data_IF_173250832873
#
_entry.id   IF_173250832873
#
_cell.length_a   1.000
_cell.length_b   1.000
_cell.length_c   1.000
_cell.angle_alpha   90.00
_cell.angle_beta   90.00
_cell.angle_gamma   90.00
#
_symmetry.space_group_name_H-M   'P 1'
#
loop_
_entity.id
_entity.type
_entity.pdbx_description
1 polymer ?
#
# COMPACT_ATOMS: atom_id res chain seq x y z
N UNK A 1 -17.55 5.65 10.51
CA UNK A 1 -17.24 6.70 11.19
C UNK A 1 -15.36 6.90 11.31
N UNK A 2 -14.77 8.25 10.66
CA UNK A 2 -13.42 8.07 10.51
C UNK A 2 -13.04 8.76 11.47
N UNK A 3 -11.90 7.65 12.02
CA UNK A 3 -11.15 7.68 12.92
C UNK A 3 -10.36 8.77 12.56
N UNK A 4 -10.58 10.08 13.57
CA UNK A 4 -9.69 11.42 13.29
C UNK A 4 -8.32 11.23 14.09
N UNK A 5 -7.54 11.31 12.92
CA UNK A 5 -6.01 11.04 13.50
C UNK A 5 -5.17 12.19 14.05
N UNK A 6 -4.89 12.49 15.39
CA UNK A 6 -4.38 13.43 15.88
C UNK A 6 -3.53 14.01 15.20
N UNK A 7 -3.57 15.41 15.06
CA UNK A 7 -2.99 16.50 14.51
C UNK A 7 -1.85 17.15 14.13
N UNK A 8 -0.81 16.26 15.11
CA UNK A 8 0.81 16.36 15.03
C UNK A 8 1.68 15.63 14.38
N UNK A 9 1.15 15.59 13.32
CA UNK A 9 2.27 15.35 11.66
C UNK A 9 1.87 16.63 11.20
N UNK A 10 2.72 17.55 11.25
CA UNK A 10 2.62 18.56 10.20
C UNK A 10 3.77 18.49 9.59
N UNK A 11 4.72 17.60 9.25
CA UNK A 11 5.75 17.82 8.63
C UNK A 11 6.53 16.68 8.25
N UNK A 12 6.41 17.00 6.97
CA UNK A 12 7.04 15.15 5.75
C UNK A 12 8.37 15.02 6.65
N UNK A 13 8.67 15.02 7.43
CA UNK A 13 10.06 14.42 8.42
C UNK A 13 9.52 13.10 9.18
N UNK A 14 8.16 13.45 9.47
CA UNK A 14 7.53 12.36 10.15
C UNK A 14 6.89 10.85 9.89
N UNK A 15 6.99 11.41 8.11
CA UNK A 15 6.40 10.36 7.36
C UNK A 15 7.41 9.22 6.70
N UNK A 16 7.88 8.09 6.98
CA UNK A 16 8.60 7.05 6.55
C UNK A 16 8.98 7.37 5.27
N UNK A 17 9.90 7.00 4.39
CA UNK A 17 10.23 6.40 3.04
C UNK A 17 10.33 5.33 2.92
N UNK A 18 10.16 5.14 1.52
CA UNK A 18 10.26 3.70 1.11
C UNK A 18 10.34 4.16 -0.62
N UNK A 19 10.68 3.21 -1.14
CA UNK A 19 11.00 2.86 -2.91
C UNK A 19 11.08 4.16 -3.59
N UNK A 20 10.50 4.53 -4.12
CA UNK A 20 10.52 5.99 -4.99
C UNK A 20 9.54 6.95 -4.27
N UNK A 21 8.99 6.53 -2.56
CA UNK A 21 8.22 7.69 -2.08
C UNK A 21 9.53 8.13 -1.17
N UNK A 22 10.65 8.27 -2.03
CA UNK A 22 12.07 8.73 -1.19
C UNK A 22 11.91 10.21 -0.74
N UNK A 23 13.00 10.89 -0.75
CA UNK A 23 13.54 11.88 -0.23
C UNK A 23 14.20 12.92 -1.59
N UNK A 24 13.87 12.11 -2.78
CA UNK A 24 13.75 13.05 -4.21
C UNK A 24 12.82 14.05 -4.26
N UNK A 25 12.94 15.03 -5.03
CA UNK A 25 11.91 15.94 -5.23
C UNK A 25 10.32 15.24 -5.60
N UNK A 26 10.55 14.09 -6.35
CA UNK A 26 9.57 14.15 -6.76
C UNK A 26 8.52 12.73 -5.51
N UNK A 27 9.52 11.99 -5.23
CA UNK A 27 9.22 10.69 -3.88
C UNK A 27 8.61 12.17 -2.42
N UNK A 28 9.29 13.20 -2.44
CA UNK A 28 8.44 13.96 -1.17
C UNK A 28 7.27 14.06 -1.43
N UNK A 29 7.09 14.38 -3.08
CA UNK A 29 5.68 14.98 -3.25
C UNK A 29 5.04 13.47 -3.51
N UNK A 30 4.83 12.26 -3.91
CA UNK A 30 4.12 10.73 -3.67
C UNK A 30 4.10 10.29 -1.90
N UNK A 31 5.22 10.28 -1.18
CA UNK A 31 5.25 10.71 0.27
C UNK A 31 4.02 11.43 0.88
N UNK A 32 4.06 12.81 0.58
CA UNK A 32 2.74 13.47 0.87
C UNK A 32 1.61 13.78 1.01
N UNK A 33 1.94 13.32 -0.54
CA UNK A 33 0.17 12.89 -1.20
C UNK A 33 -0.19 11.54 -0.38
N UNK A 34 0.03 10.73 -0.19
CA UNK A 34 -0.17 8.92 0.20
C UNK A 34 -0.45 9.58 1.58
N UNK A 35 -0.13 10.33 2.90
CA UNK A 35 -0.32 10.62 3.80
C UNK A 35 -1.37 11.66 3.68
N UNK A 36 -1.89 12.93 3.03
CA UNK A 36 -2.95 13.46 2.51
C UNK A 36 -4.15 12.72 2.51
N UNK A 37 -3.90 11.99 0.88
CA UNK A 37 -4.75 10.78 0.63
C UNK A 37 -5.82 10.25 1.85
N UNK A 38 -4.69 9.66 2.83
CA UNK A 38 -5.21 8.38 3.81
C UNK A 38 -5.68 9.34 4.87
N UNK A 39 -5.66 10.75 5.43
CA UNK A 39 -5.71 11.45 6.43
C UNK A 39 -7.25 12.60 5.42
N UNK A 40 -7.08 12.42 4.79
CA UNK A 40 -8.19 13.41 4.01
C UNK A 40 -9.03 12.84 3.28
N UNK A 41 -8.75 11.49 2.90
CA UNK A 41 -9.16 11.00 1.45
C UNK A 41 -8.88 11.82 0.23
N UNK A 42 -9.25 11.24 -0.82
CA UNK A 42 -8.70 11.83 -2.29
C UNK A 42 -9.36 12.97 -2.38
N UNK A 43 -10.87 12.98 -2.08
CA UNK A 43 -11.36 13.94 -2.73
C UNK A 43 -11.47 15.69 -1.85
N UNK A 44 -10.86 14.53 -0.83
CA UNK A 44 -10.81 16.32 0.69
C UNK A 44 -9.29 16.59 0.26
N UNK A 45 -8.26 15.88 -0.34
CA UNK A 45 -6.85 16.41 -0.77
C UNK A 45 -6.55 17.94 -2.06
N UNK A 46 -6.32 18.89 -1.64
CA UNK A 46 -5.82 19.72 -2.52
C UNK A 46 -3.96 19.35 -3.42
N UNK A 47 -3.91 19.81 -4.46
CA UNK A 47 -2.68 19.90 -5.19
C UNK A 47 -1.80 21.21 -4.20
N UNK A 48 -2.58 21.68 -3.86
CA UNK A 48 -1.77 23.03 -3.06
C UNK A 48 -1.75 22.23 -1.69
N UNK A 49 -2.14 21.62 -1.00
CA UNK A 49 -2.32 21.14 0.46
C UNK A 49 -0.59 19.99 0.45
N UNK A 50 -0.52 19.35 -1.40
CA UNK A 50 0.70 18.39 -1.23
C UNK A 50 1.54 19.19 -1.35
N UNK A 51 1.49 20.78 -2.34
CA UNK A 51 2.86 21.35 -2.36
C UNK A 51 3.09 22.26 -1.22
N UNK A 52 2.14 22.70 -0.42
CA UNK A 52 2.79 23.33 0.61
C UNK A 52 3.48 22.17 1.25
N UNK A 53 2.79 21.23 1.89
CA UNK A 53 3.39 20.29 2.80
C UNK A 53 4.99 19.48 2.63
N UNK A 54 5.29 19.92 1.36
CA UNK A 54 6.52 20.02 0.60
C UNK A 54 7.58 21.00 0.62
N UNK A 55 6.80 21.96 0.74
CA UNK A 55 7.37 24.00 0.72
C UNK A 55 7.75 23.84 -0.71
N UNK A 56 7.08 23.68 -1.71
CA UNK A 56 7.03 23.85 -2.73
C UNK A 56 6.07 24.52 -3.29
N UNK A 57 5.96 25.91 -4.50
CA UNK A 57 4.73 26.08 -5.00
C UNK A 57 4.26 25.09 -5.41
N UNK A 58 2.14 25.35 -5.88
CA UNK A 58 1.71 24.38 -6.37
C UNK A 58 2.09 24.07 -8.07
N UNK A 59 2.67 25.26 -9.30
CA UNK A 59 2.72 25.18 -10.21
C UNK A 59 4.11 24.06 -10.50
N UNK A 60 5.15 24.01 -9.68
CA UNK A 60 6.35 23.24 -9.54
C UNK A 60 6.32 21.87 -9.66
N UNK A 61 4.51 21.41 -8.85
CA UNK A 61 4.32 20.19 -8.92
C UNK A 61 3.68 19.58 -9.90
N UNK A 62 3.30 20.26 -11.14
CA UNK A 62 2.80 20.12 -12.42
C UNK A 62 4.21 19.67 -13.41
N UNK A 63 5.78 20.10 -12.64
CA UNK A 63 6.52 19.23 -13.58
C UNK A 63 6.56 18.40 -13.36
N UNK A 64 6.20 17.20 -12.35
CA UNK A 64 6.51 16.29 -11.89
C UNK A 64 5.18 15.16 -12.38
N UNK A 65 3.88 15.70 -12.18
CA UNK A 65 2.47 15.35 -12.74
C UNK A 65 1.47 16.20 -13.30
N UNK A 66 1.21 15.93 -14.39
CA UNK A 66 0.03 16.06 -14.81
C UNK A 66 -1.35 16.71 -14.55
N UNK A 67 -1.86 15.67 -13.13
CA UNK A 67 -2.51 15.70 -12.31
C UNK A 67 -2.62 15.42 -11.29
N UNK A 68 -4.03 15.95 -10.37
CA UNK A 68 -3.69 14.65 -8.65
C UNK A 68 -4.34 13.19 -8.92
N UNK A 69 -4.54 12.95 -9.87
CA UNK A 69 -5.05 11.27 -9.93
C UNK A 69 -3.58 10.82 -10.70
N UNK A 70 -2.76 11.38 -11.48
CA UNK A 70 -1.48 10.72 -11.77
C UNK A 70 -0.56 10.56 -10.23
N UNK A 71 -0.71 11.49 -9.81
CA UNK A 71 -0.20 11.12 -7.87
C UNK A 71 -1.09 9.88 -7.49
N UNK A 72 -1.66 10.27 -7.69
CA UNK A 72 -2.69 8.77 -6.66
C UNK A 72 -2.49 7.56 -7.32
N UNK A 73 -2.63 7.61 -9.01
CA UNK A 73 -1.81 6.28 -9.21
C UNK A 73 -0.99 5.73 -9.19
N UNK A 74 0.01 6.94 -9.47
CA UNK A 74 1.87 6.49 -8.72
C UNK A 74 2.07 6.21 -7.55
N UNK A 75 1.64 6.63 -6.52
CA UNK A 75 1.52 6.39 -5.25
C UNK A 75 1.39 4.57 -4.93
N UNK A 76 -0.29 4.37 -5.70
CA UNK A 76 -0.81 3.18 -5.54
C UNK A 76 0.24 1.69 -6.19
N UNK A 77 0.70 2.18 -7.50
CA UNK A 77 1.37 1.66 -8.28
C UNK A 77 2.73 1.54 -7.95
N UNK A 78 3.32 2.41 -6.88
CA UNK A 78 4.68 1.85 -6.06
C UNK A 78 4.71 1.06 -4.96
N UNK A 79 3.44 1.48 -4.28
CA UNK A 79 3.24 0.43 -3.31
C UNK A 79 3.09 -1.04 -3.55
N UNK A 80 2.61 -1.33 -4.64
CA UNK A 80 2.10 -2.56 -5.28
C UNK A 80 3.79 -3.09 -5.44
N UNK A 81 4.26 -2.42 -6.89
CA UNK A 81 5.83 -2.99 -7.17
C UNK A 81 6.79 -2.99 -6.15
N UNK A 82 6.72 -2.50 -4.76
CA UNK A 82 7.53 -2.15 -3.74
C UNK A 82 6.93 -3.40 -2.59
N UNK A 83 5.56 -3.74 -2.33
CA UNK A 83 5.52 -4.80 -1.82
C UNK A 83 5.45 -5.96 -1.92
N UNK A 84 5.18 -5.84 -3.88
CA UNK A 84 5.15 -7.49 -4.48
C UNK A 84 6.89 -7.56 -4.26
N UNK A 85 8.32 -6.88 -4.46
CA UNK A 85 9.55 -7.18 -4.41
C UNK A 85 9.71 -7.90 -3.04
N UNK A 86 9.26 -7.21 -1.97
CA UNK A 86 9.38 -7.49 -0.03
C UNK A 86 9.19 -8.98 -0.08
N UNK A 87 7.77 -8.96 -0.56
CA UNK A 87 7.05 -10.38 -0.80
C UNK A 87 8.19 -11.53 -1.28
N UNK A 88 8.91 -10.70 -2.50
CA UNK A 88 9.30 -12.21 -3.91
C UNK A 88 11.04 -12.47 -2.75
N UNK A 89 11.59 -11.59 -2.00
CA UNK A 89 12.74 -11.96 -1.49
C UNK A 89 12.30 -12.33 -0.48
N UNK A 90 10.91 -12.34 0.63
CA UNK A 90 11.03 -12.86 1.71
C UNK A 90 10.64 -14.60 1.32
N UNK A 91 9.78 -14.87 0.59
CA UNK A 91 9.47 -16.12 0.20
C UNK A 91 10.82 -17.42 -0.63
N UNK A 92 11.88 -16.26 -1.32
CA UNK A 92 12.56 -16.65 -1.64
C UNK A 92 13.89 -17.10 -0.69
N UNK A 93 13.55 -17.17 0.71
CA UNK A 93 14.57 -17.00 1.81
C UNK A 93 14.31 -18.73 2.49
N UNK A 94 12.82 -18.55 2.17
CA UNK A 94 12.12 -20.62 2.86
C UNK A 94 11.69 -21.02 1.70
N UNK A 95 11.83 -22.84 2.22
CA UNK A 95 11.79 -23.46 1.13
C UNK A 95 10.25 -24.40 1.52
N UNK A 96 9.45 -24.86 2.19
CA UNK A 96 8.19 -25.33 2.34
C UNK A 96 7.05 -24.16 1.94
N UNK A 97 5.80 -25.02 1.44
CA UNK A 97 5.11 -23.75 1.46
C UNK A 97 4.16 -23.15 3.07
N UNK A 98 4.29 -23.99 3.86
CA UNK A 98 4.07 -23.46 5.33
C UNK A 98 5.28 -22.13 5.18
N UNK A 99 6.36 -22.34 5.23
CA UNK A 99 7.13 -21.13 5.22
C UNK A 99 6.66 -19.75 4.73
N UNK A 100 6.56 -20.23 3.32
CA UNK A 100 6.12 -19.06 2.23
C UNK A 100 4.75 -18.23 2.84
N UNK A 101 3.95 -19.16 3.33
CA UNK A 101 2.53 -18.23 3.49
C UNK A 101 2.76 -17.70 4.79
N UNK A 102 3.41 -18.05 5.36
CA UNK A 102 4.04 -17.25 7.02
C UNK A 102 4.63 -16.19 6.41
N UNK A 103 5.72 -16.27 5.54
CA UNK A 103 6.48 -14.99 5.22
C UNK A 103 5.88 -13.81 4.40
N UNK A 104 4.89 -14.29 3.46
CA UNK A 104 3.35 -13.19 2.56
C UNK A 104 2.67 -12.50 3.45
N UNK A 105 2.11 -13.18 5.21
CA UNK A 105 1.40 -12.59 5.94
C UNK A 105 2.17 -11.71 6.63
N UNK A 106 3.66 -12.16 7.40
CA UNK A 106 4.42 -11.49 7.98
C UNK A 106 4.75 -9.87 7.03
N UNK A 107 4.95 -9.77 5.74
CA UNK A 107 5.35 -9.40 4.97
C UNK A 107 3.87 -8.13 4.51
N UNK A 108 2.90 -8.85 4.46
CA UNK A 108 2.00 -7.90 4.63
C UNK A 108 1.41 -7.55 5.30
N UNK A 109 1.57 -7.59 6.90
CA UNK A 109 1.37 -7.07 8.29
C UNK A 109 2.36 -5.71 8.15
N UNK A 110 3.62 -6.05 7.54
CA UNK A 110 4.41 -4.87 7.87
C UNK A 110 4.21 -3.92 6.88
N UNK A 111 3.90 -4.58 5.36
CA UNK A 111 3.38 -3.26 4.82
C UNK A 111 1.86 -2.85 5.06
N UNK A 112 1.03 -3.14 5.38
CA UNK A 112 0.28 -2.17 5.87
C UNK A 112 0.29 -1.73 7.17
N UNK A 113 0.98 -1.93 8.29
CA UNK A 113 1.33 -1.34 9.53
C UNK A 113 2.41 -0.58 9.71
N UNK A 114 3.31 -0.86 8.41
CA UNK A 114 4.43 -0.35 8.66
C UNK A 114 4.86 1.07 7.58
N UNK A 115 5.91 1.18 7.04
CA UNK A 115 6.26 2.56 6.48
C UNK A 115 5.83 2.62 5.24
N UNK A 116 4.78 1.50 4.84
CA UNK A 116 4.06 1.82 3.34
C UNK A 116 2.78 2.00 3.84
N UNK A 117 2.26 2.28 5.44
CA UNK A 117 0.89 2.28 5.78
C UNK A 117 0.30 3.43 4.93
N UNK A 118 0.46 4.70 4.80
CA UNK A 118 -0.39 5.35 4.26
C UNK A 118 -0.64 4.95 2.70
N UNK A 119 0.50 4.64 2.26
CA UNK A 119 0.36 4.33 0.29
C UNK A 119 -0.96 2.78 0.40
N UNK A 120 -0.48 1.87 1.63
CA UNK A 120 -1.27 0.62 1.29
C UNK A 120 -2.46 1.13 1.49
N UNK A 121 -3.02 2.20 2.91
CA UNK A 121 -4.02 2.35 3.12
C UNK A 121 -5.08 2.99 2.11
N UNK A 122 -4.54 3.77 1.14
CA UNK A 122 -4.65 4.58 -0.22
C UNK A 122 -5.14 3.66 -0.86
N UNK A 123 -4.29 2.42 -1.45
CA UNK A 123 -4.54 1.57 -2.38
C UNK A 123 -5.85 0.56 -1.93
N UNK A 124 -6.37 0.34 -0.70
CA UNK A 124 -7.35 -0.32 -0.68
C UNK A 124 -9.20 0.47 -0.53
N UNK A 125 -8.48 2.06 0.52
CA UNK A 125 -9.60 2.97 0.15
C UNK A 125 -10.10 3.55 -1.16
N UNK A 126 -9.16 4.03 -1.80
CA UNK A 126 -9.21 5.16 -3.00
C UNK A 126 -9.71 4.07 -4.07
N UNK A 127 -9.32 3.34 -4.42
CA UNK A 127 -9.00 2.55 -5.57
C UNK A 127 -10.63 2.89 -6.64
N UNK A 128 -11.55 3.61 -6.41
CA UNK A 128 -12.68 3.98 -7.38
C UNK A 128 -12.55 5.79 -7.19
N UNK A 129 -11.07 6.47 -6.81
CA UNK A 129 -11.37 7.66 -7.41
C UNK A 129 -10.47 7.45 -8.55
N UNK A 130 -9.93 6.75 -9.17
CA UNK A 130 -8.75 6.25 -10.36
C UNK A 130 -9.80 6.08 -11.43
N UNK A 131 -9.09 6.50 -12.93
CA UNK A 131 -10.01 6.27 -13.86
C UNK A 131 -10.00 5.18 -14.33
N UNK A 132 -10.99 4.40 -14.93
CA UNK A 132 -11.09 3.13 -15.53
C UNK A 132 -9.08 2.58 -16.30
N UNK A 133 -8.90 3.51 -16.82
CA UNK A 133 -7.41 3.06 -17.65
C UNK A 133 -6.81 2.91 -16.36
N UNK A 134 -6.34 3.90 -15.46
CA UNK A 134 -5.44 3.54 -14.57
C UNK A 134 -6.03 2.78 -13.35
N UNK A 135 -7.17 2.22 -13.34
CA UNK A 135 -7.39 1.17 -12.75
C UNK A 135 -7.05 -0.43 -13.43
N UNK A 136 -6.99 -0.20 -14.60
CA UNK A 136 -6.86 -1.36 -15.63
C UNK A 136 -5.47 -1.40 -15.78
N UNK A 137 -4.64 -0.77 -15.54
CA UNK A 137 -3.10 -0.35 -15.33
C UNK A 137 -2.80 -0.98 -14.54
N UNK A 138 -3.58 -1.19 -12.76
CA UNK A 138 -2.88 -0.78 -12.09
C UNK A 138 -3.10 -2.48 -11.90
N UNK A 139 -4.33 -3.23 -12.46
CA UNK A 139 -4.85 -4.74 -11.99
C UNK A 139 -3.99 -5.96 -12.65
N UNK A 140 -3.18 -5.04 -13.37
CA UNK A 140 -1.94 -5.81 -14.11
C UNK A 140 -1.37 -6.70 -13.33
N UNK A 141 -0.69 -5.51 -12.10
CA UNK A 141 0.39 -5.90 -11.03
C UNK A 141 -0.19 -6.40 -9.94
N UNK A 142 -1.64 -5.93 -9.64
CA UNK A 142 -2.63 -6.97 -8.60
C UNK A 142 -2.68 -7.93 -9.28
N UNK A 143 -2.71 -8.56 -10.05
CA UNK A 143 -2.77 -9.59 -10.99
C UNK A 143 -1.91 -10.88 -10.64
N UNK A 144 -0.24 -10.15 -10.90
CA UNK A 144 0.86 -10.69 -10.31
C UNK A 144 0.66 -11.04 -8.88
N UNK A 145 0.60 -9.98 -7.79
CA UNK A 145 0.68 -9.91 -6.80
C UNK A 145 -0.32 -11.23 -6.27
N UNK A 146 -1.55 -11.25 -6.67
CA UNK A 146 -2.44 -12.26 -6.15
C UNK A 146 -1.86 -13.65 -6.68
N UNK A 147 -1.16 -13.66 -7.94
CA UNK A 147 -0.72 -14.99 -8.50
C UNK A 147 0.13 -15.68 -7.34
N UNK A 148 0.87 -14.56 -6.75
CA UNK A 148 2.18 -15.33 -6.04
C UNK A 148 1.24 -15.82 -4.48
N UNK A 149 0.02 -15.34 -4.02
CA UNK A 149 -0.86 -15.44 -2.95
C UNK A 149 -1.25 -17.33 -3.36
N UNK A 150 -2.49 -17.23 -4.77
CA UNK A 150 -2.84 -18.25 -5.04
C UNK A 150 -1.96 -19.56 -4.86
N UNK A 151 -0.90 -19.23 -5.52
CA UNK A 151 0.54 -20.17 -5.56
C UNK A 151 0.97 -20.75 -4.96
N UNK A 152 1.54 -20.29 -4.34
CA UNK A 152 1.78 -20.78 -2.34
C UNK A 152 0.30 -21.98 -1.71
N UNK A 153 -0.84 -21.15 -2.19
CA UNK A 153 -1.92 -21.43 -1.39
C UNK A 153 -2.23 -22.56 -1.97
N UNK A 154 -1.52 -23.11 -3.29
CA UNK A 154 -2.01 -24.59 -3.99
C UNK A 154 -1.05 -25.44 -3.46
N UNK A 155 0.28 -24.92 -3.46
CA UNK A 155 1.23 -26.42 -2.86
C UNK A 155 0.80 -26.58 -1.93
N UNK A 156 0.36 -25.76 -0.68
CA UNK A 156 -0.05 -26.14 0.77
C UNK A 156 -1.14 -27.25 0.30
N UNK A 157 -2.33 -26.70 -0.09
CA UNK A 157 -3.34 -27.54 -0.53
C UNK A 157 -2.94 -28.86 -1.12
N UNK A 158 -1.89 -29.42 -1.97
CA UNK A 158 -1.36 -30.05 -2.24
C UNK A 158 -0.92 -31.06 -1.38
N UNK A 159 -0.11 -30.30 -0.33
CA UNK A 159 0.88 -31.21 0.62
C UNK A 159 0.19 -31.17 1.32
N UNK A 160 -1.15 -30.59 2.41
CA UNK A 160 -1.61 -30.57 3.43
C UNK A 160 -2.81 -31.07 3.50
N UNK A 161 -3.87 -30.80 2.20
CA UNK A 161 -5.49 -31.18 2.26
C UNK A 161 -6.24 -30.13 2.90
N UNK A 162 -5.92 -29.17 3.63
CA UNK A 162 -6.26 -28.38 4.58
C UNK A 162 -7.09 -27.12 4.05
N UNK A 163 -6.58 -26.72 2.66
CA UNK A 163 -6.64 -25.72 1.82
C UNK A 163 -7.34 -25.93 0.60
N UNK A 164 -9.17 -26.10 1.07
CA UNK A 164 -9.97 -25.99 0.17
C UNK A 164 -10.21 -25.53 -1.32
N UNK A 165 -10.08 -24.09 -1.47
CA UNK A 165 -9.89 -22.99 -1.83
C UNK A 165 -8.98 -21.79 -2.05
N UNK A 166 -7.78 -22.23 -2.83
CA UNK A 166 -6.82 -21.16 -2.33
C UNK A 166 -7.16 -19.78 -2.42
N UNK A 167 -8.19 -19.58 -3.65
CA UNK A 167 -8.96 -18.30 -4.21
C UNK A 167 -9.59 -17.61 -2.80
N UNK A 168 -10.54 -18.29 -2.37
CA UNK A 168 -11.49 -17.97 -0.98
C UNK A 168 -10.50 -17.62 0.10
N UNK A 169 -9.09 -18.68 0.13
CA UNK A 169 -8.35 -18.45 1.42
C UNK A 169 -7.30 -16.78 1.39
N UNK A 170 -7.22 -16.71 0.30
CA UNK A 170 -6.31 -15.68 -0.31
C UNK A 170 -7.27 -13.83 0.29
N UNK A 171 -8.21 -14.07 -0.08
CA UNK A 171 -9.07 -13.32 0.16
C UNK A 171 -9.54 -12.85 1.40
N UNK A 172 -9.73 -14.23 2.04
CA UNK A 172 -9.90 -14.44 3.83
C UNK A 172 -8.73 -13.28 4.45
N UNK A 173 -7.53 -14.30 3.82
CA UNK A 173 -6.33 -13.73 4.48
C UNK A 173 -6.12 -12.29 4.77
N UNK A 174 -5.99 -11.91 3.20
CA UNK A 174 -5.74 -10.42 3.02
C UNK A 174 -6.62 -9.46 3.73
N UNK A 175 -7.90 -10.11 3.27
CA UNK A 175 -9.06 -8.74 4.32
C UNK A 175 -8.84 -8.75 5.70
N UNK A 176 -8.38 -10.18 6.15
CA UNK A 176 -8.48 -9.81 8.07
C UNK A 176 -6.84 -9.10 8.20
N UNK A 177 -6.00 -9.47 7.20
CA UNK A 177 -4.62 -8.60 7.33
C UNK A 177 -4.92 -6.94 6.89
N UNK A 178 -5.87 -6.77 6.07
CA UNK A 178 -6.19 -5.29 5.43
C UNK A 178 -7.00 -4.55 7.19
N UNK A 179 -7.73 -5.40 7.65
CA UNK A 179 -8.65 -4.78 8.67
C UNK A 179 -7.93 -4.52 10.15
N UNK A 180 -6.17 -5.18 10.04
CA UNK A 180 -5.92 -4.57 10.99
C UNK A 180 -5.14 -3.29 11.34
N UNK A 181 -5.26 -2.18 10.45
CA UNK A 181 -5.06 -0.94 9.85
C UNK A 181 -6.17 -0.20 11.02
N UNK A 182 -7.48 -0.83 11.50
CA UNK A 182 -8.11 -0.66 12.41
C UNK A 182 -8.19 -0.76 13.94
N UNK A 183 -7.58 -1.67 14.32
CA UNK A 183 -7.18 -2.35 15.72
C UNK A 183 -5.48 -2.11 16.25
N UNK A 184 -4.70 -2.42 15.12
CA UNK A 184 -3.60 -2.45 15.13
C UNK A 184 -2.78 -1.28 15.85
N UNK A 185 -1.82 -1.49 17.05
CA UNK A 185 -1.17 -0.53 18.15
C UNK A 185 0.18 -0.44 18.16
N UNK A 186 1.41 0.18 17.65
CA UNK A 186 2.51 0.12 17.80
C UNK A 186 3.33 -0.43 19.31
N UNK A 187 2.65 0.22 20.21
CA UNK A 187 2.29 0.12 21.59
C UNK A 187 2.34 -1.39 22.05
N UNK A 188 1.37 -1.95 21.17
CA UNK A 188 1.32 -3.31 21.89
C UNK A 188 -0.09 -3.98 22.73
N UNK A 189 -0.95 -2.30 22.58
CA UNK A 189 -2.12 -2.14 23.27
C UNK A 189 -3.04 -2.82 22.13
N UNK A 190 -3.71 -3.56 22.89
CA UNK A 190 -5.51 -4.00 21.94
C UNK A 190 -6.65 -3.28 22.09
#
# INVERSE_FOLDING_TARGET
MLVKVPQQLKSLEKIPSFGCLDDSPRGRVLRAAAHLFRVNGYEGTTVREIAAMVGIQSGSLFHHFKSKEEILFTVMKEVIEYTSAKQNDAIAQVGTAREKLKALIISELYAINGVTCDAMTVLVFEWDALSRSHQHDLLELRNAYESTWVGILKQLKDESGYVESPQVWRKLLVGAIAWSVTWFRKDGSM
#
